data_IF_278626183395
#
_entry.id   IF_278626183395
#
_cell.length_a   1.000
_cell.length_b   1.000
_cell.length_c   1.000
_cell.angle_alpha   90.00
_cell.angle_beta   90.00
_cell.angle_gamma   90.00
#
_symmetry.space_group_name_H-M   'P 1'
#
loop_
_entity.id
_entity.type
_entity.pdbx_description
1 polymer ?
#
# COMPACT_ATOMS: atom_id res chain seq x y z
N UNK A 1 2.47 -9.68 13.30
CA UNK A 1 3.80 -8.51 12.87
C UNK A 1 4.43 -8.47 14.32
N UNK A 2 5.36 -7.54 14.14
CA UNK A 2 6.51 -6.82 15.04
C UNK A 2 7.13 -5.67 15.08
N UNK A 3 7.22 -4.66 15.52
CA UNK A 3 8.17 -4.01 15.23
C UNK A 3 9.93 -4.42 16.02
N UNK A 4 10.77 -4.03 14.58
CA UNK A 4 12.05 -3.74 14.60
C UNK A 4 12.51 -2.83 15.21
N UNK A 5 13.89 -2.72 15.62
CA UNK A 5 14.44 -1.11 16.14
C UNK A 5 15.07 -0.89 15.22
N UNK A 6 15.60 0.16 14.84
CA UNK A 6 16.78 1.22 13.58
C UNK A 6 17.82 0.31 13.70
N UNK A 7 18.65 -0.53 14.62
CA UNK A 7 19.81 -1.36 14.46
C UNK A 7 19.53 -2.37 13.83
N UNK A 8 18.37 -3.20 13.74
CA UNK A 8 18.29 -4.42 13.59
C UNK A 8 18.45 -3.65 11.62
N UNK A 9 18.01 -2.72 11.37
CA UNK A 9 17.69 -2.32 9.58
C UNK A 9 19.03 -1.97 9.41
N UNK A 10 19.71 -2.82 8.21
CA UNK A 10 20.84 -1.66 8.07
C UNK A 10 21.04 -0.87 7.19
N UNK A 11 19.88 -0.75 5.83
CA UNK A 11 19.41 0.74 5.35
C UNK A 11 17.97 0.58 5.33
N UNK A 12 17.17 1.06 5.74
CA UNK A 12 15.77 1.17 5.90
C UNK A 12 15.61 1.67 4.20
N UNK A 13 16.40 2.52 3.82
CA UNK A 13 15.96 3.08 2.36
C UNK A 13 16.21 2.05 1.22
N UNK A 14 16.83 0.67 1.44
CA UNK A 14 16.79 -0.25 0.51
C UNK A 14 15.97 -1.41 0.75
N UNK A 15 14.90 -1.89 1.23
CA UNK A 15 14.03 -2.69 1.46
C UNK A 15 12.97 -2.92 0.69
N UNK A 16 13.05 -4.49 0.31
CA UNK A 16 11.91 -4.73 -0.96
C UNK A 16 10.85 -4.88 -0.41
N UNK A 17 9.66 -4.56 -0.84
CA UNK A 17 8.45 -4.39 -0.47
C UNK A 17 7.33 -5.03 -1.46
N UNK A 18 6.80 -5.89 -1.15
CA UNK A 18 5.67 -6.99 -1.98
C UNK A 18 4.29 -6.96 -1.62
N UNK A 19 3.64 -7.02 -2.31
CA UNK A 19 1.87 -7.50 -2.10
C UNK A 19 1.26 -8.29 -2.63
N UNK A 20 0.57 -9.66 -2.48
CA UNK A 20 -0.14 -10.05 -3.34
C UNK A 20 -1.59 -10.32 -2.70
N UNK A 21 -2.17 -10.02 -3.77
CA UNK A 21 -3.63 -10.74 -4.08
C UNK A 21 -4.28 -11.91 -4.32
N UNK A 22 -4.61 -12.53 -3.15
CA UNK A 22 -4.89 -14.09 -3.83
C UNK A 22 -3.87 -14.76 -3.83
N UNK A 23 -2.67 -14.67 -3.74
CA UNK A 23 -0.96 -15.31 -4.30
C UNK A 23 -0.90 -14.72 -5.64
N UNK A 24 -1.53 -13.66 -6.14
CA UNK A 24 -1.08 -12.95 -7.66
C UNK A 24 -0.20 -11.63 -6.95
N UNK A 25 1.13 -11.46 -7.50
CA UNK A 25 1.80 -10.25 -7.27
C UNK A 25 1.00 -8.99 -8.10
N UNK A 26 0.67 -8.13 -6.97
CA UNK A 26 0.15 -6.89 -7.53
C UNK A 26 1.73 -5.72 -7.10
N UNK A 27 2.00 -5.86 -6.53
CA UNK A 27 3.19 -5.01 -6.32
C UNK A 27 4.50 -5.28 -5.60
N UNK A 28 5.63 -4.59 -6.42
CA UNK A 28 6.90 -5.06 -5.83
C UNK A 28 7.57 -4.05 -6.32
N UNK A 29 8.22 -3.35 -5.61
CA UNK A 29 9.06 -2.07 -5.60
C UNK A 29 10.08 -1.97 -4.03
N UNK A 30 10.94 -1.20 -4.32
CA UNK A 30 12.11 -0.91 -2.98
C UNK A 30 11.67 0.46 -2.56
N UNK A 31 12.08 0.56 -1.27
CA UNK A 31 12.00 1.81 -0.76
C UNK A 31 13.09 3.06 -0.95
N UNK A 32 14.09 2.67 -2.06
CA UNK A 32 14.89 3.38 -2.70
C UNK A 32 13.90 4.59 -3.69
N UNK A 33 13.24 3.69 -4.10
CA UNK A 33 11.90 5.15 -4.74
C UNK A 33 10.83 5.97 -4.02
N UNK A 34 11.47 5.99 -3.04
CA UNK A 34 10.69 6.85 -1.93
C UNK A 34 11.23 8.70 -2.29
N UNK A 35 10.06 9.27 -2.45
CA UNK A 35 10.86 10.51 -3.13
C UNK A 35 11.50 11.34 -2.22
N UNK A 36 10.67 11.56 -0.97
CA UNK A 36 11.47 12.09 0.31
C UNK A 36 11.85 10.60 1.30
N UNK A 37 13.05 10.67 1.79
CA UNK A 37 13.75 9.99 2.63
C UNK A 37 12.97 10.31 4.22
N UNK A 38 12.75 9.09 4.80
CA UNK A 38 12.85 8.99 6.30
C UNK A 38 13.06 10.49 6.70
N UNK A 39 14.71 10.90 6.70
CA UNK A 39 14.66 11.92 7.64
C UNK A 39 13.86 12.95 7.31
N UNK A 40 13.89 13.81 6.07
CA UNK A 40 13.38 14.45 5.71
C UNK A 40 12.00 14.81 5.73
N UNK A 41 11.25 13.62 6.35
CA UNK A 41 9.87 13.34 6.44
C UNK A 41 10.07 13.85 7.89
N UNK A 42 10.80 13.46 8.84
CA UNK A 42 10.87 13.59 10.03
C UNK A 42 11.07 15.17 10.29
N UNK A 43 12.15 15.47 9.42
CA UNK A 43 12.26 17.15 9.75
C UNK A 43 11.40 17.97 9.49
N UNK A 44 10.81 17.45 8.24
CA UNK A 44 9.50 18.83 7.78
C UNK A 44 8.50 18.47 8.78
N UNK A 45 8.29 17.39 9.33
CA UNK A 45 6.72 17.35 10.27
C UNK A 45 7.13 17.49 11.63
N UNK A 46 8.59 17.35 11.88
CA UNK A 46 9.01 17.98 13.28
C UNK A 46 8.74 19.39 13.62
N UNK A 47 8.75 20.34 12.46
CA UNK A 47 8.64 21.44 12.45
C UNK A 47 7.55 22.20 12.54
N UNK A 48 6.45 21.34 12.33
CA UNK A 48 4.95 21.47 12.63
C UNK A 48 4.11 20.63 13.42
N UNK A 49 4.40 19.70 14.21
CA UNK A 49 4.20 18.74 14.82
C UNK A 49 5.31 18.24 15.98
N UNK A 50 5.49 18.41 17.56
CA UNK A 50 5.97 17.62 17.96
C UNK A 50 6.19 16.25 17.70
N UNK A 51 7.10 15.56 18.06
CA UNK A 51 6.34 14.06 17.97
C UNK A 51 6.70 13.47 19.73
N UNK A 52 5.90 12.61 19.72
CA UNK A 52 5.96 11.82 20.90
C UNK A 52 6.51 10.25 20.80
N UNK A 53 7.23 9.64 21.79
CA UNK A 53 7.46 7.91 21.77
C UNK A 53 5.49 7.58 21.75
N UNK A 54 5.85 6.79 20.78
CA UNK A 54 4.86 5.83 20.06
C UNK A 54 3.78 6.26 18.95
N UNK A 55 4.66 7.54 18.26
CA UNK A 55 4.21 8.19 17.29
C UNK A 55 3.95 7.21 15.87
N UNK A 56 3.42 7.04 14.78
CA UNK A 56 3.37 6.44 13.61
C UNK A 56 3.71 7.29 12.38
N UNK A 57 4.79 7.60 11.78
CA UNK A 57 4.79 8.39 10.52
C UNK A 57 4.69 7.23 9.21
N UNK A 58 3.39 7.22 8.64
CA UNK A 58 3.26 6.49 7.51
C UNK A 58 4.16 6.87 6.12
N UNK A 59 5.01 6.47 5.39
CA UNK A 59 6.10 7.47 4.63
C UNK A 59 5.36 7.32 3.08
N UNK A 60 4.44 6.92 2.61
CA UNK A 60 3.89 6.11 1.58
C UNK A 60 3.29 5.26 1.30
N UNK A 61 2.87 5.05 -0.10
CA UNK A 61 3.06 3.81 -1.14
C UNK A 61 3.38 4.21 -2.38
N UNK A 62 3.87 3.17 -2.75
CA UNK A 62 4.16 3.14 -4.41
C UNK A 62 2.72 3.00 -4.97
N UNK A 63 2.51 3.87 -6.25
CA UNK A 63 1.31 3.59 -6.99
C UNK A 63 1.30 2.99 -7.92
N UNK A 64 2.57 2.49 -8.28
CA UNK A 64 2.94 0.85 -9.40
C UNK A 64 1.87 -0.26 -8.78
N UNK A 65 0.96 -0.72 -9.74
CA UNK A 65 -0.18 -2.08 -8.94
C UNK A 65 -0.73 -1.75 -7.94
N UNK A 66 -1.62 -0.62 -7.82
CA UNK A 66 -2.65 -0.35 -6.70
C UNK A 66 -3.90 -0.61 -7.54
N UNK A 67 -4.59 -1.91 -7.08
CA UNK A 67 -5.81 -1.91 -7.10
C UNK A 67 -6.78 -2.19 -6.05
N UNK A 68 -8.13 -2.50 -6.33
CA UNK A 68 -9.27 -2.62 -5.68
C UNK A 68 -9.13 -4.41 -4.82
N UNK A 69 -9.11 -3.89 -3.48
CA UNK A 69 -9.66 -5.09 -2.81
C UNK A 69 -10.82 -5.60 -2.92
N UNK A 70 -11.15 -6.51 -2.99
CA UNK A 70 -12.90 -7.31 -2.64
C UNK A 70 -12.92 -8.11 -1.38
N UNK A 71 -14.22 -8.68 -0.95
CA UNK A 71 -14.61 -9.05 0.15
C UNK A 71 -14.23 -10.91 -0.59
N UNK A 72 -13.94 -11.38 0.52
CA UNK A 72 -12.92 -12.88 0.34
C UNK A 72 -11.65 -12.73 0.20
N UNK A 73 -10.65 -11.47 -0.36
CA UNK A 73 -9.72 -11.71 -0.89
C UNK A 73 -8.92 -11.85 0.45
N UNK A 74 -7.49 -12.51 0.11
CA UNK A 74 -6.58 -12.94 0.83
C UNK A 74 -5.53 -12.06 0.67
N UNK A 75 -5.06 -10.70 1.34
CA UNK A 75 -4.25 -10.09 1.03
C UNK A 75 -2.74 -10.35 2.10
N UNK A 76 -1.73 -10.67 1.57
CA UNK A 76 -0.17 -10.65 2.21
C UNK A 76 0.53 -9.86 1.51
N UNK A 77 1.40 -8.85 2.47
CA UNK A 77 2.51 -7.56 2.30
C UNK A 77 3.40 -8.05 3.34
N UNK A 78 4.73 -7.89 2.43
CA UNK A 78 5.73 -8.35 3.04
C UNK A 78 6.79 -7.24 2.66
N UNK A 79 7.80 -7.07 3.35
CA UNK A 79 8.70 -5.94 3.24
C UNK A 79 9.88 -7.01 4.07
N UNK A 80 11.03 -6.76 3.06
CA UNK A 80 12.30 -7.59 3.49
C UNK A 80 12.60 -7.46 4.40
N UNK A 81 13.19 -8.20 5.35
CA UNK A 81 13.89 -8.70 6.83
C UNK A 81 12.62 -8.55 7.88
N UNK A 82 11.21 -8.05 7.56
CA UNK A 82 10.08 -7.47 8.72
C UNK A 82 9.11 -8.65 8.10
N UNK A 83 9.68 -9.79 7.57
CA UNK A 83 8.64 -10.60 7.42
C UNK A 83 7.46 -10.33 7.18
N UNK A 84 6.11 -11.33 6.50
CA UNK A 84 4.92 -11.18 5.96
C UNK A 84 3.74 -11.40 6.73
N UNK A 85 2.79 -10.21 6.28
CA UNK A 85 1.69 -9.83 7.05
C UNK A 85 0.16 -10.50 5.87
N UNK A 86 -0.19 -11.17 6.48
CA UNK A 86 -1.32 -11.79 6.32
C UNK A 86 -2.95 -11.29 6.78
N UNK A 87 -3.94 -11.12 5.98
CA UNK A 87 -5.64 -10.82 6.42
C UNK A 87 -6.34 -10.78 4.98
N UNK A 88 -7.36 -11.28 5.51
CA UNK A 88 -8.66 -11.44 4.68
C UNK A 88 -9.31 -10.14 4.77
N UNK A 89 -9.95 -9.99 3.59
CA UNK A 89 -10.78 -8.64 3.18
C UNK A 89 -12.02 -8.94 3.58
N UNK A 90 -12.94 -7.90 3.78
CA UNK A 90 -14.31 -8.59 3.97
C UNK A 90 -15.22 -6.99 3.95
N UNK A 91 -16.19 -7.06 2.95
CA UNK A 91 -16.73 -6.27 2.55
C UNK A 91 -18.53 -6.14 2.55
N UNK A 92 -19.05 -6.26 3.74
CA UNK A 92 -20.65 -6.31 4.25
C UNK A 92 -21.83 -5.79 3.31
N UNK A 93 -21.02 -5.22 2.26
CA UNK A 93 -22.05 -4.62 1.47
C UNK A 93 -21.86 -5.56 -0.09
N UNK A 94 -20.83 -6.02 -0.31
CA UNK A 94 -20.45 -7.05 -1.22
C UNK A 94 -20.44 -6.38 -3.03
N UNK A 95 -19.94 -5.18 -2.44
CA UNK A 95 -19.48 -4.16 -3.70
C UNK A 95 -18.18 -4.97 -4.47
N UNK A 96 -18.59 -4.84 -5.84
CA UNK A 96 -17.19 -4.84 -6.77
C UNK A 96 -16.96 -3.89 -7.69
N UNK A 97 -15.45 -4.04 -7.75
CA UNK A 97 -15.04 -2.85 -8.71
C UNK A 97 -14.28 -4.43 -9.60
N UNK A 98 -13.97 -3.42 -10.81
CA UNK A 98 -12.24 -3.98 -11.36
C UNK A 98 -11.39 -4.27 -10.67
N UNK A 99 -10.63 -5.26 -11.22
CA UNK A 99 -9.31 -5.15 -10.66
C UNK A 99 -8.22 -4.54 -11.55
N UNK A 100 -8.27 -3.82 -12.56
CA UNK A 100 -7.42 -3.18 -13.38
C UNK A 100 -7.04 -2.54 -12.22
N UNK A 101 -5.27 -2.10 -12.58
CA UNK A 101 -4.81 -1.03 -11.95
C UNK A 101 -4.66 0.07 -12.68
N UNK A 102 -3.86 1.15 -12.13
CA UNK A 102 -4.75 2.50 -12.80
C UNK A 102 -3.90 2.59 -13.60
N UNK A 103 -3.10 1.86 -14.44
CA UNK A 103 -2.26 1.53 -15.73
C UNK A 103 -3.05 1.52 -16.26
N UNK A 104 -3.70 -0.10 -16.06
CA UNK A 104 -4.40 -0.60 -16.90
C UNK A 104 -5.64 -0.30 -17.28
N UNK A 105 -6.62 0.79 -16.06
CA UNK A 105 -7.45 1.24 -16.92
C UNK A 105 -7.32 2.47 -17.65
N UNK A 106 -6.09 3.20 -17.74
CA UNK A 106 -5.30 4.07 -18.85
C UNK A 106 -5.58 3.47 -19.80
N UNK A 107 -4.89 2.65 -19.99
CA UNK A 107 -4.19 1.65 -21.23
C UNK A 107 -6.00 1.23 -22.35
N UNK A 108 -6.62 0.99 -21.43
CA UNK A 108 -8.06 0.49 -21.83
C UNK A 108 -8.90 1.67 -22.35
N UNK A 109 -8.35 2.93 -22.81
CA UNK A 109 -9.02 4.13 -23.31
C UNK A 109 -10.33 4.69 -22.16
N UNK A 110 -10.11 4.43 -21.07
CA UNK A 110 -10.99 4.77 -20.05
C UNK A 110 -10.70 6.28 -19.09
N UNK A 111 -11.25 7.40 -19.49
CA UNK A 111 -10.83 8.60 -18.99
C UNK A 111 -12.09 8.76 -18.48
N UNK A 112 -11.49 8.96 -16.36
CA UNK A 112 -12.13 9.07 -15.40
C UNK A 112 -11.53 8.82 -14.30
N UNK A 113 -12.18 9.55 -13.10
CA UNK A 113 -11.28 10.03 -11.83
C UNK A 113 -11.07 8.87 -10.76
N UNK A 114 -11.57 7.58 -11.02
CA UNK A 114 -11.67 5.84 -10.28
C UNK A 114 -12.62 5.60 -11.53
N UNK A 115 -12.07 3.98 -11.16
CA UNK A 115 -12.72 2.66 -11.69
C UNK A 115 -14.23 2.95 -11.36
N UNK A 116 -15.21 2.27 -11.97
CA UNK A 116 -16.66 2.67 -11.77
C UNK A 116 -17.28 1.66 -11.00
N UNK A 117 -18.10 1.30 -9.81
CA UNK A 117 -18.28 0.62 -9.06
C UNK A 117 -19.37 -0.77 -10.34
N UNK A 118 -18.55 -1.96 -10.08
CA UNK A 118 -19.79 -3.02 -10.97
C UNK A 118 -20.75 -3.45 -10.66
N UNK A 119 -20.62 -3.36 -8.81
CA UNK A 119 -22.08 -4.04 -8.47
C UNK A 119 -22.20 -3.89 -6.90
N UNK A 120 -23.02 -3.85 -6.16
CA UNK A 120 -23.41 -3.47 -5.21
C UNK A 120 -24.16 -2.46 -4.79
N UNK A 121 -24.11 -1.84 -3.84
CA UNK A 121 -24.82 -0.90 -2.75
C UNK A 121 -24.16 0.74 -3.48
N UNK A 122 -24.79 1.60 -4.51
CA UNK A 122 -24.10 2.36 -4.89
C UNK A 122 -23.39 2.05 -6.40
N UNK A 123 -24.00 0.92 -6.68
CA UNK A 123 -23.80 0.77 -8.42
C UNK A 123 -25.02 1.26 -9.21
N UNK A 124 -24.09 2.39 -10.09
CA UNK A 124 -24.92 3.02 -11.05
C UNK A 124 -25.80 2.34 -12.19
#
# INVERSE_FOLDING_TARGET
PYLVTADEIADPHHLQIRVWNNGTLMQSFNTDDMTYKIERCIEWLSSIHPFEPGDVLATGTNHRGLHSFQDGDLIELETEGLGRLRFHIRDDLNRTWSRDTHLEHKEKGFDGRATPQLSGKYAS
#
